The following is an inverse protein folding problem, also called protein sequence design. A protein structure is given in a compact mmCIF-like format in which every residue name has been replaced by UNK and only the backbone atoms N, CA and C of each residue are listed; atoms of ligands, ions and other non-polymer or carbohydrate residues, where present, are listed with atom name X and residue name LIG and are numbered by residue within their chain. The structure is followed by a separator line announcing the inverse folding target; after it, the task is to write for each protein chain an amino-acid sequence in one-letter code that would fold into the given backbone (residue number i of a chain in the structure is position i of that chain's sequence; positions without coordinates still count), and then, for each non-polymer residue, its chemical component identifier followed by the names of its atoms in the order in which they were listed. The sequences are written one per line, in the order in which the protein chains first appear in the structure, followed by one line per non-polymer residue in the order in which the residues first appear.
data_IF_246530600633
#
_entry.id   IF_246530600633
#
_cell.length_a   1.000
_cell.length_b   1.000
_cell.length_c   1.000
_cell.angle_alpha   90.00
_cell.angle_beta   90.00
_cell.angle_gamma   90.00
#
_symmetry.space_group_name_H-M   'P 1'
#
loop_
_entity.id
_entity.type
_entity.pdbx_description
1 polymer ?
#
# COMPACT_ATOMS: atom_id res chain seq x y z
N UNK A 1 -37.43 -44.87 -32.79
CA UNK A 1 -37.44 -44.42 -31.80
C UNK A 1 -35.85 -44.36 -31.47
N UNK A 2 -35.55 -42.52 -31.63
CA UNK A 2 -33.75 -42.73 -31.16
C UNK A 2 -34.21 -41.84 -30.30
N UNK A 3 -33.79 -41.29 -29.06
CA UNK A 3 -33.58 -40.61 -28.55
C UNK A 3 -32.16 -39.81 -28.21
N UNK A 4 -31.54 -38.91 -29.00
CA UNK A 4 -30.39 -38.22 -29.28
C UNK A 4 -30.56 -36.90 -27.77
N UNK A 5 -30.29 -37.29 -26.68
CA UNK A 5 -30.34 -36.35 -25.81
C UNK A 5 -28.56 -35.33 -25.32
N UNK A 6 -28.49 -34.47 -26.29
CA UNK A 6 -27.07 -34.06 -25.91
C UNK A 6 -27.19 -33.27 -24.67
N UNK A 7 -25.90 -33.74 -23.60
CA UNK A 7 -25.53 -32.47 -22.57
C UNK A 7 -25.62 -31.12 -22.68
N UNK A 8 -25.98 -30.30 -21.87
CA UNK A 8 -25.80 -29.07 -22.04
C UNK A 8 -24.31 -28.70 -21.70
N UNK A 9 -23.93 -28.21 -22.89
CA UNK A 9 -22.50 -27.97 -22.45
C UNK A 9 -22.43 -26.55 -21.60
N UNK A 10 -21.72 -26.51 -20.16
CA UNK A 10 -21.93 -25.77 -18.92
C UNK A 10 -20.65 -24.90 -20.36
N UNK A 11 -20.90 -23.79 -20.50
CA UNK A 11 -20.15 -22.84 -20.88
C UNK A 11 -19.98 -21.52 -19.85
N UNK A 12 -18.94 -22.08 -18.88
CA UNK A 12 -17.98 -21.36 -17.72
C UNK A 12 -17.82 -19.97 -18.34
N UNK A 13 -18.44 -18.59 -18.24
CA UNK A 13 -17.89 -17.91 -18.97
C UNK A 13 -16.31 -17.07 -18.16
N UNK A 14 -15.20 -17.23 -18.99
CA UNK A 14 -14.28 -16.11 -18.33
C UNK A 14 -14.80 -15.42 -17.33
N UNK A 15 -14.67 -15.05 -16.21
CA UNK A 15 -14.73 -13.82 -15.86
C UNK A 15 -13.80 -12.88 -16.12
N UNK A 16 -14.36 -11.75 -16.65
CA UNK A 16 -14.26 -10.65 -17.19
C UNK A 16 -12.96 -9.97 -16.84
N UNK A 17 -11.62 -9.92 -17.46
CA UNK A 17 -10.33 -9.06 -16.74
C UNK A 17 -10.73 -7.69 -16.75
N UNK A 18 -11.73 -7.17 -17.67
CA UNK A 18 -11.95 -5.98 -17.79
C UNK A 18 -12.91 -4.99 -16.45
N UNK A 19 -13.39 -6.04 -16.00
CA UNK A 19 -14.24 -5.29 -14.32
C UNK A 19 -13.54 -5.24 -13.23
N UNK A 20 -12.22 -5.17 -13.66
CA UNK A 20 -10.69 -5.07 -12.11
C UNK A 20 -10.14 -3.59 -12.56
N UNK A 21 -10.75 -3.23 -13.58
CA UNK A 21 -9.72 -1.96 -14.46
C UNK A 21 -10.89 -0.72 -13.86
N UNK A 22 -12.16 -1.02 -13.78
CA UNK A 22 -13.98 -0.38 -13.59
C UNK A 22 -13.75 0.03 -11.84
N UNK A 23 -13.11 -0.92 -10.86
CA UNK A 23 -13.07 -0.43 -9.82
C UNK A 23 -12.01 -0.32 -8.82
N UNK A 24 -10.90 0.02 -9.93
CA UNK A 24 -9.52 0.27 -9.10
C UNK A 24 -9.18 1.80 -9.28
N UNK A 25 -10.19 2.88 -10.03
CA UNK A 25 -9.84 4.03 -10.66
C UNK A 25 -9.79 4.87 -9.44
N UNK A 26 -8.87 4.87 -8.56
CA UNK A 26 -9.11 6.54 -7.90
C UNK A 26 -7.63 6.53 -6.90
N UNK A 27 -6.70 5.78 -7.84
CA UNK A 27 -5.83 6.51 -7.42
C UNK A 27 -5.30 7.46 -8.14
N UNK A 28 -5.36 9.06 -7.46
CA UNK A 28 -4.69 10.41 -8.00
C UNK A 28 -4.23 10.10 -9.30
N UNK A 29 -3.94 10.64 -10.07
CA UNK A 29 -2.78 10.97 -10.61
C UNK A 29 -1.36 11.33 -10.33
N UNK A 30 -1.71 12.40 -9.15
CA UNK A 30 -1.09 12.29 -7.84
C UNK A 30 -0.27 11.52 -7.53
N UNK A 31 -0.79 10.35 -6.50
CA UNK A 31 -0.09 9.36 -6.39
C UNK A 31 0.46 8.23 -6.71
N UNK A 32 0.35 8.35 -8.31
CA UNK A 32 0.55 7.37 -9.25
C UNK A 32 2.19 7.57 -9.34
N UNK A 33 2.31 9.65 -9.52
CA UNK A 33 3.32 10.22 -9.76
C UNK A 33 4.41 10.24 -8.88
N UNK A 34 3.81 10.77 -7.69
CA UNK A 34 4.83 10.30 -6.48
C UNK A 34 5.41 8.57 -6.60
N UNK A 35 4.66 7.73 -6.22
CA UNK A 35 5.65 6.55 -6.74
C UNK A 35 6.52 6.02 -8.01
N UNK A 36 5.96 6.84 -9.07
CA UNK A 36 6.72 6.87 -10.31
C UNK A 36 8.02 7.65 -9.87
N UNK A 37 8.15 8.67 -8.92
CA UNK A 37 9.78 9.18 -8.87
C UNK A 37 9.02 10.40 -9.71
N UNK A 38 8.52 10.98 -10.34
CA UNK A 38 8.47 11.89 -11.20
C UNK A 38 7.57 13.40 -10.28
N UNK A 39 8.12 14.52 -10.31
CA UNK A 39 7.94 15.92 -10.04
C UNK A 39 6.50 16.37 -10.95
N UNK A 40 6.00 15.70 -10.49
CA UNK A 40 4.57 16.04 -11.23
C UNK A 40 3.84 17.26 -10.65
N UNK A 41 4.46 18.39 -11.15
CA UNK A 41 4.08 19.83 -11.27
C UNK A 41 2.35 19.94 -11.39
N UNK A 42 1.68 19.58 -10.36
CA UNK A 42 0.00 19.93 -10.67
C UNK A 42 -0.03 21.14 -11.34
N UNK A 43 -0.05 21.42 -12.45
CA UNK A 43 -0.35 22.24 -13.47
C UNK A 43 -1.74 21.64 -13.92
N UNK A 44 -2.89 22.47 -13.52
CA UNK A 44 -4.09 23.00 -14.02
C UNK A 44 -4.87 21.52 -13.33
N UNK A 45 -4.87 20.76 -12.33
CA UNK A 45 -6.47 19.84 -11.97
C UNK A 45 -7.09 20.64 -10.64
N UNK A 46 -8.03 21.09 -11.35
CA UNK A 46 -9.08 21.36 -10.08
C UNK A 46 -9.78 20.30 -9.31
N UNK A 47 -9.05 19.68 -8.97
CA UNK A 47 -9.73 18.74 -8.07
C UNK A 47 -10.08 19.05 -6.75
N UNK A 48 -10.77 18.08 -5.71
CA UNK A 48 -11.04 18.48 -4.64
C UNK A 48 -9.36 18.12 -3.84
N UNK A 49 -9.26 18.84 -3.39
CA UNK A 49 -7.63 19.10 -3.00
C UNK A 49 -7.75 18.54 -1.28
N UNK A 50 -8.92 18.84 -0.89
CA UNK A 50 -9.57 17.85 0.46
C UNK A 50 -9.27 16.46 0.16
N UNK A 51 -10.26 16.26 -0.86
CA UNK A 51 -9.98 14.64 -1.10
C UNK A 51 -8.63 14.09 -1.51
N UNK A 52 -7.86 14.59 -2.21
CA UNK A 52 -6.26 14.44 -2.46
C UNK A 52 -5.67 14.24 -0.89
N UNK A 53 -5.45 14.91 0.22
CA UNK A 53 -5.05 15.05 1.33
C UNK A 53 -5.52 13.92 1.65
N UNK A 54 -6.37 13.91 1.68
CA UNK A 54 -7.43 12.77 2.64
C UNK A 54 -6.99 10.88 1.82
N UNK A 55 -6.60 10.97 0.91
CA UNK A 55 -5.99 9.36 0.16
C UNK A 55 -4.19 9.67 0.14
N UNK A 56 -4.10 11.05 0.33
CA UNK A 56 -2.49 10.80 0.67
C UNK A 56 -2.46 10.64 1.76
N UNK A 57 -3.15 11.27 3.12
CA UNK A 57 -3.12 10.36 4.31
C UNK A 57 -3.16 9.21 4.92
N UNK A 58 -3.68 8.59 3.74
CA UNK A 58 -4.18 7.43 4.02
C UNK A 58 -3.00 6.30 3.55
N UNK A 59 -2.23 6.47 2.50
CA UNK A 59 -1.51 6.13 1.89
C UNK A 59 0.20 6.55 3.00
N UNK A 60 0.08 7.99 3.78
CA UNK A 60 1.20 8.09 5.05
C UNK A 60 0.94 7.05 6.14
N UNK A 61 -0.54 6.76 6.61
CA UNK A 61 -0.12 6.26 7.07
C UNK A 61 -0.01 4.28 6.76
N UNK A 62 -0.23 4.00 6.10
CA UNK A 62 0.27 2.76 5.18
C UNK A 62 2.31 2.98 5.56
N UNK A 63 2.85 3.57 5.09
CA UNK A 63 3.64 4.21 5.07
C UNK A 63 4.38 3.64 6.50
N UNK A 64 3.97 4.30 7.51
CA UNK A 64 4.08 4.14 8.72
C UNK A 64 3.79 3.27 9.71
N UNK A 65 3.22 2.55 8.89
CA UNK A 65 2.91 0.83 9.53
C UNK A 65 3.88 0.28 8.98
N UNK A 66 4.62 0.25 7.33
CA UNK A 66 5.51 -0.99 6.99
C UNK A 66 6.53 -0.41 7.62
N UNK A 67 6.92 0.90 7.83
CA UNK A 67 8.01 1.33 8.29
C UNK A 67 8.67 0.69 9.55
N UNK A 68 7.22 0.96 10.32
CA UNK A 68 7.53 0.10 12.01
C UNK A 68 7.27 -1.73 11.73
N UNK A 69 6.38 -2.26 10.91
CA UNK A 69 6.47 -4.09 10.89
C UNK A 69 7.78 -4.11 10.23
N UNK A 70 8.84 -3.47 9.52
CA UNK A 70 9.92 -3.78 9.28
C UNK A 70 10.99 -3.64 10.41
N UNK A 71 10.74 -2.01 11.45
CA UNK A 71 11.35 -1.99 12.21
C UNK A 71 11.20 -3.43 13.37
N UNK A 72 10.21 -3.63 13.74
CA UNK A 72 9.72 -4.93 14.87
C UNK A 72 10.35 -5.85 14.20
N UNK A 73 10.35 -6.62 13.30
CA UNK A 73 10.81 -7.50 12.46
C UNK A 73 11.95 -7.64 12.64
N UNK A 74 12.76 -6.53 12.37
CA UNK A 74 14.84 -6.41 12.43
C UNK A 74 14.78 -6.76 13.72
N UNK A 75 14.29 -5.88 14.78
CA UNK A 75 14.57 -5.84 16.25
C UNK A 75 13.81 -6.97 16.78
N UNK A 76 13.10 -8.04 16.34
CA UNK A 76 13.01 -9.55 16.62
C UNK A 76 13.93 -10.35 17.33
N UNK A 77 14.82 -10.28 16.36
CA UNK A 77 16.54 -11.46 16.38
C UNK A 77 16.31 -12.38 15.39
N UNK A 78 14.70 -12.46 14.90
CA UNK A 78 14.44 -13.99 14.26
C UNK A 78 15.18 -13.64 13.09
N UNK A 79 15.14 -12.82 12.13
CA UNK A 79 16.07 -12.60 11.16
C UNK A 79 17.13 -12.85 10.99
N UNK A 80 17.26 -14.00 9.94
CA UNK A 80 18.85 -14.37 9.61
C UNK A 80 19.65 -13.14 8.64
N UNK A 81 20.89 -12.99 8.76
CA UNK A 81 21.37 -11.72 8.08
C UNK A 81 20.98 -11.30 6.82
N UNK A 82 21.31 -11.83 5.54
CA UNK A 82 20.87 -11.78 4.40
C UNK A 82 19.31 -10.93 3.99
N UNK A 83 18.40 -11.45 4.98
CA UNK A 83 16.88 -11.14 5.32
C UNK A 83 16.86 -9.91 5.99
N UNK A 84 17.48 -9.77 6.92
CA UNK A 84 17.89 -8.75 7.54
C UNK A 84 17.92 -7.47 7.02
N UNK A 85 19.18 -7.61 6.34
CA UNK A 85 19.43 -6.40 5.16
C UNK A 85 18.97 -6.17 3.98
N UNK A 86 17.83 -7.19 3.67
CA UNK A 86 16.69 -6.43 2.61
C UNK A 86 15.71 -5.65 3.38
N UNK A 87 15.95 -6.30 4.63
CA UNK A 87 14.54 -5.97 5.68
C UNK A 87 14.78 -4.19 5.78
N UNK A 88 16.17 -4.43 6.60
CA UNK A 88 16.65 -2.97 6.63
C UNK A 88 16.45 -1.90 5.12
N UNK A 89 16.46 -2.59 3.72
CA UNK A 89 16.83 -1.67 2.67
C UNK A 89 15.09 -1.64 2.18
N UNK A 90 14.14 -2.34 2.82
CA UNK A 90 12.69 -1.81 1.90
C UNK A 90 12.31 -0.70 3.16
N UNK A 91 12.73 -1.02 4.49
CA UNK A 91 12.60 0.03 5.23
C UNK A 91 12.68 1.46 4.78
N UNK A 92 13.77 1.74 3.86
CA UNK A 92 14.59 2.65 3.94
C UNK A 92 14.25 3.50 2.82
N UNK A 93 13.20 2.55 2.18
CA UNK A 93 12.18 2.52 0.58
C UNK A 93 11.41 3.53 1.22
N UNK A 94 10.54 2.70 2.32
CA UNK A 94 9.21 2.96 3.13
C UNK A 94 9.80 4.64 3.67
N UNK A 95 10.66 4.69 4.16
CA UNK A 95 10.77 6.14 4.56
C UNK A 95 10.83 6.94 3.84
N UNK A 96 11.45 6.78 2.79
CA UNK A 96 11.74 7.51 0.91
C UNK A 96 10.07 7.55 0.85
N UNK A 97 9.23 7.56 0.75
CA UNK A 97 8.06 7.61 0.24
C UNK A 97 7.07 8.36 1.37
N UNK A 98 7.49 7.85 2.65
CA UNK A 98 6.65 8.68 3.62
C UNK A 98 7.10 10.18 4.12
N UNK A 99 8.43 10.39 3.45
CA UNK A 99 8.89 11.67 3.29
C UNK A 99 8.65 12.96 1.94
N UNK A 100 8.34 11.85 0.73
CA UNK A 100 7.58 12.52 -0.10
C UNK A 100 6.33 13.05 -0.07
N UNK A 101 5.57 11.88 0.76
CA UNK A 101 3.99 11.98 1.57
C UNK A 101 3.67 13.24 1.45
N UNK A 102 4.85 13.11 3.12
CA UNK A 102 4.67 13.99 3.94
C UNK A 102 4.68 15.21 3.39
N UNK A 103 5.65 15.97 2.59
CA UNK A 103 5.77 17.05 1.79
C UNK A 103 4.65 17.38 0.67
N UNK A 104 4.31 16.58 0.00
CA UNK A 104 3.24 16.81 -0.89
C UNK A 104 2.13 17.22 -0.30
N UNK A 105 1.23 16.73 1.21
CA UNK A 105 0.36 17.31 1.69
C UNK A 105 0.42 17.99 2.43
N UNK A 106 1.62 18.49 3.18
CA UNK A 106 1.99 20.09 3.53
C UNK A 106 1.83 20.71 2.28
N UNK A 107 2.12 20.77 0.82
CA UNK A 107 2.31 21.60 -0.16
C UNK A 107 0.83 21.51 -0.66
N UNK A 108 0.11 20.78 -0.39
CA UNK A 108 -1.50 20.67 -0.31
C UNK A 108 -2.24 21.82 0.46
N UNK A 109 -1.83 22.12 1.11
CA UNK A 109 -1.96 22.84 2.99
C UNK A 109 -2.63 22.41 3.60
N UNK A 110 -2.87 20.38 3.47
CA UNK A 110 -2.94 19.40 4.30
C UNK A 110 -2.09 19.42 5.70
N UNK A 111 -2.65 18.55 6.43
CA UNK A 111 -1.62 18.34 7.82
C UNK A 111 -1.72 16.19 7.54
N UNK A 112 -0.11 16.25 7.44
CA UNK A 112 0.04 14.99 7.83
C UNK A 112 -0.48 14.20 8.85
N UNK A 113 -0.64 13.09 8.79
CA UNK A 113 -1.40 12.12 9.67
C UNK A 113 0.41 11.59 10.59
N UNK A 114 -0.33 11.91 12.19
CA UNK A 114 1.11 11.09 13.20
C UNK A 114 1.88 9.98 12.96
N UNK A 115 3.01 9.69 12.96
CA UNK A 115 2.73 8.20 13.32
C UNK A 115 2.76 7.82 14.76
N UNK A 116 2.05 6.49 15.07
CA UNK A 116 1.88 6.39 16.44
C UNK A 116 3.46 5.28 16.88
N UNK A 117 3.27 5.35 18.14
CA UNK A 117 4.49 5.19 18.95
C UNK A 117 4.55 3.24 18.72
N UNK A 118 5.96 2.96 18.61
CA UNK A 118 6.42 1.56 17.84
C UNK A 118 5.33 0.50 18.79
N UNK A 119 4.97 -0.06 19.94
CA UNK A 119 4.29 -0.13 20.69
C UNK A 119 2.67 -0.89 20.58
N UNK A 120 2.27 0.49 19.64
CA UNK A 120 0.73 0.59 19.24
C UNK A 120 0.95 -0.30 18.16
N UNK A 121 2.30 -0.13 16.69
CA UNK A 121 1.92 -1.13 15.92
C UNK A 121 2.30 -2.59 16.25
N UNK A 122 3.37 -2.14 17.43
CA UNK A 122 3.36 -4.28 17.99
C UNK A 122 2.44 -4.63 18.22
N UNK A 123 1.37 -4.21 18.62
CA UNK A 123 -0.33 -4.54 19.21
C UNK A 123 -1.23 -4.79 17.93
N UNK A 124 -0.73 -3.51 16.82
CA UNK A 124 -1.59 -3.53 15.96
C UNK A 124 -1.79 -4.75 15.24
N UNK A 125 0.25 -5.17 14.94
CA UNK A 125 0.48 -6.58 13.96
C UNK A 125 0.70 -7.55 14.73
N UNK A 126 -0.02 -7.80 15.64
CA UNK A 126 0.14 -8.54 16.66
C UNK A 126 1.88 -9.45 16.44
N UNK A 127 3.01 -8.27 16.87
CA UNK A 127 3.97 -8.75 16.38
C UNK A 127 4.77 -9.91 17.57
N UNK A 128 4.01 -9.68 19.02
CA UNK A 128 4.17 -10.64 19.99
C UNK A 128 4.15 -12.19 19.61
N UNK A 129 3.32 -12.37 18.70
CA UNK A 129 3.05 -13.98 17.75
C UNK A 129 4.23 -14.23 17.35
N UNK A 130 4.89 -13.33 16.85
CA UNK A 130 6.26 -14.04 16.00
C UNK A 130 7.20 -15.01 16.70
N UNK A 131 7.56 -15.78 15.94
CA UNK A 131 8.40 -16.69 16.82
C UNK A 131 9.33 -17.60 15.64
N UNK A 132 9.40 -17.08 14.23
CA UNK A 132 10.27 -17.67 13.61
C UNK A 132 10.39 -16.17 12.19
N UNK A 133 11.44 -16.61 11.66
CA UNK A 133 11.41 -15.96 10.30
C UNK A 133 10.45 -16.28 9.06
N UNK A 134 9.93 -17.01 8.89
CA UNK A 134 8.43 -17.38 8.24
C UNK A 134 7.23 -16.89 8.98
N UNK A 135 7.40 -16.29 10.02
CA UNK A 135 6.06 -15.29 10.81
C UNK A 135 5.92 -13.73 9.67
#
# INVERSE_FOLDING_TARGET
MNNNQHPASLITSPASRRGFIRGGSALSAVAVALLAGKDVMAQGMKGDTSKDVDILNVALGLEHEAINAYQLGAGSGLLQKPVLDVAVQFQGHHKTHRDALVATIQKLGGKPVAEMKLDEYAKALNAGALKSQGD
#
